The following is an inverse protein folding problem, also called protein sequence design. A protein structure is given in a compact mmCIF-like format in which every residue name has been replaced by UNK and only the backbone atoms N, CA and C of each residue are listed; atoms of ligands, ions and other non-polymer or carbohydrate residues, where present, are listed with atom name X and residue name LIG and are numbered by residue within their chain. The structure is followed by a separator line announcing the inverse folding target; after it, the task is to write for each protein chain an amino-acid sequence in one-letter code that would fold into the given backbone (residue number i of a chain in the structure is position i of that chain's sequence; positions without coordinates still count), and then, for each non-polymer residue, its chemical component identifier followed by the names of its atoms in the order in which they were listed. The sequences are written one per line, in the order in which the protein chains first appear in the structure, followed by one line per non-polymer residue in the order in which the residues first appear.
data_IF_914198452311
#
_entry.id   IF_914198452311
#
_cell.length_a   1.000
_cell.length_b   1.000
_cell.length_c   1.000
_cell.angle_alpha   90.00
_cell.angle_beta   90.00
_cell.angle_gamma   90.00
#
_symmetry.space_group_name_H-M   'P 1'
#
loop_
_entity.id
_entity.type
_entity.pdbx_description
1 polymer ?
#
# COMPACT_ATOMS: atom_id res chain seq x y z
N UNK A 1 -24.94 -3.54 -12.61
CA UNK A 1 -23.81 -4.37 -12.98
C UNK A 1 -22.70 -4.96 -12.30
N UNK A 2 -23.00 -6.64 -12.24
CA UNK A 2 -22.34 -7.37 -10.82
C UNK A 2 -20.91 -6.93 -10.95
N UNK A 3 -19.94 -6.64 -10.09
CA UNK A 3 -18.35 -6.36 -10.10
C UNK A 3 -17.89 -8.14 -10.28
N UNK A 4 -17.00 -7.77 -11.02
CA UNK A 4 -16.10 -8.83 -11.31
C UNK A 4 -15.06 -9.13 -10.12
N UNK A 5 -15.21 -10.29 -9.28
CA UNK A 5 -14.41 -10.41 -8.70
C UNK A 5 -13.02 -11.08 -9.02
N UNK A 6 -12.24 -11.35 -9.99
CA UNK A 6 -11.41 -11.86 -10.87
C UNK A 6 -10.66 -9.76 -11.16
N UNK A 7 -11.45 -9.43 -11.35
CA UNK A 7 -10.52 -7.93 -11.32
C UNK A 7 -10.06 -7.21 -10.09
N UNK A 8 -8.96 -7.19 -10.27
CA UNK A 8 -8.47 -6.94 -8.65
C UNK A 8 -8.06 -5.13 -8.57
N UNK A 9 -8.13 -4.57 -7.89
CA UNK A 9 -7.77 -2.82 -7.75
C UNK A 9 -6.63 -3.53 -6.74
N UNK A 10 -5.21 -2.78 -6.86
CA UNK A 10 -4.46 -2.80 -5.99
C UNK A 10 -3.69 -1.00 -5.69
N UNK A 11 -4.05 -0.90 -4.25
CA UNK A 11 -3.44 0.44 -3.86
C UNK A 11 -2.48 0.50 -3.18
N UNK A 12 -1.18 1.22 -3.13
CA UNK A 12 -0.36 1.21 -2.36
C UNK A 12 0.31 2.16 -1.59
N UNK A 13 1.08 2.53 -1.10
CA UNK A 13 1.94 3.72 -0.10
C UNK A 13 0.58 4.73 0.28
N UNK A 14 -0.64 5.00 0.34
CA UNK A 14 -1.09 6.11 0.51
C UNK A 14 -0.81 6.59 1.91
N UNK A 15 -0.13 6.12 2.76
CA UNK A 15 0.47 6.74 4.43
C UNK A 15 -0.40 7.83 4.85
N UNK A 16 -2.02 7.54 5.13
CA UNK A 16 -2.67 8.12 4.99
C UNK A 16 -2.39 9.01 7.08
N UNK A 17 -3.22 10.00 6.70
CA UNK A 17 -3.62 11.13 6.39
C UNK A 17 -2.88 12.19 5.74
N UNK A 18 -1.90 12.00 5.02
CA UNK A 18 -0.85 12.28 4.16
C UNK A 18 -1.19 12.07 2.37
N UNK A 19 -2.05 11.25 2.19
CA UNK A 19 -2.31 11.11 0.75
C UNK A 19 -2.06 11.96 -0.48
N UNK A 20 -2.32 11.76 -1.56
CA UNK A 20 -2.71 12.93 -2.01
C UNK A 20 -4.34 13.35 -2.01
N UNK A 21 -5.04 14.33 -2.49
CA UNK A 21 -6.20 14.96 -2.02
C UNK A 21 -6.96 14.09 -3.07
N UNK A 22 -6.70 14.52 -4.84
CA UNK A 22 -7.30 13.63 -5.81
C UNK A 22 -7.10 11.89 -5.74
N UNK A 23 -6.10 11.43 -5.15
CA UNK A 23 -5.80 9.83 -5.36
C UNK A 23 -6.66 9.03 -5.19
N UNK A 24 -7.52 9.23 -4.50
CA UNK A 24 -8.71 8.90 -3.71
C UNK A 24 -9.90 8.35 -5.21
N UNK A 25 -9.91 9.42 -5.67
CA UNK A 25 -10.71 9.63 -6.89
C UNK A 25 -10.47 9.45 -8.10
N UNK A 26 -8.86 9.42 -8.35
CA UNK A 26 -8.30 8.30 -9.02
C UNK A 26 -8.52 6.62 -9.20
N UNK A 27 -8.40 6.21 -8.06
CA UNK A 27 -8.46 4.92 -7.76
C UNK A 27 -9.88 4.61 -8.25
N UNK A 28 -11.30 5.17 -7.22
CA UNK A 28 -12.52 4.89 -7.92
C UNK A 28 -12.54 4.92 -8.95
N UNK A 29 -12.12 6.18 -9.93
CA UNK A 29 -12.65 5.61 -11.63
C UNK A 29 -11.80 4.46 -11.99
N UNK A 30 -10.66 4.07 -11.83
CA UNK A 30 -9.48 3.15 -12.01
C UNK A 30 -10.89 2.22 -11.78
N UNK A 31 -11.28 1.94 -10.29
CA UNK A 31 -12.05 0.54 -10.31
C UNK A 31 -13.13 0.48 -11.34
N UNK A 32 -13.70 1.88 -11.25
CA UNK A 32 -15.21 1.57 -11.90
C UNK A 32 -15.06 1.74 -13.25
N UNK A 33 -14.08 2.01 -14.32
CA UNK A 33 -13.71 1.73 -15.57
C UNK A 33 -13.74 -0.05 -15.16
N UNK A 34 -12.37 -0.73 -14.82
CA UNK A 34 -12.44 -2.07 -14.76
C UNK A 34 -13.19 -2.92 -14.38
N UNK A 35 -13.93 -2.47 -13.61
CA UNK A 35 -15.41 -3.35 -13.15
C UNK A 35 -14.37 -3.62 -12.00
N UNK A 36 -13.76 -3.50 -11.00
CA UNK A 36 -13.39 -4.60 -10.10
C UNK A 36 -14.00 -4.95 -8.97
N UNK A 37 -14.11 -5.93 -8.81
CA UNK A 37 -14.73 -6.30 -7.39
C UNK A 37 -13.76 -6.96 -6.19
N UNK A 38 -12.50 -6.96 -6.44
CA UNK A 38 -11.80 -6.95 -5.04
C UNK A 38 -10.76 -5.63 -5.17
N UNK A 39 -10.50 -5.16 -3.72
CA UNK A 39 -9.66 -4.12 -3.73
C UNK A 39 -8.54 -4.19 -2.88
N UNK A 40 -7.16 -3.98 -2.93
CA UNK A 40 -5.87 -4.52 -2.12
C UNK A 40 -5.64 -3.64 -1.68
N UNK A 41 -5.04 -2.99 -0.60
CA UNK A 41 -3.77 -2.11 -0.11
C UNK A 41 -2.67 -2.91 0.22
N UNK A 42 -1.52 -2.42 -0.70
CA UNK A 42 0.04 -3.30 -0.43
C UNK A 42 0.90 -2.87 0.44
N UNK A 43 -0.05 -2.02 1.87
CA UNK A 43 0.72 -1.45 3.20
C UNK A 43 1.34 -0.19 2.95
N UNK A 44 1.53 -0.02 4.22
CA UNK A 44 1.88 1.46 4.34
C UNK A 44 0.63 2.43 4.09
N UNK A 45 -0.85 1.72 4.46
CA UNK A 45 -1.77 2.59 4.71
C UNK A 45 -1.94 3.27 5.56
N UNK A 46 -1.14 2.97 6.82
CA UNK A 46 -1.46 4.84 7.64
C UNK A 46 0.45 5.30 7.32
N UNK A 47 0.69 6.24 8.10
CA UNK A 47 1.73 6.78 8.08
C UNK A 47 2.89 6.40 9.36
N UNK A 48 1.51 6.70 10.47
CA UNK A 48 2.02 6.66 11.62
C UNK A 48 3.33 7.96 11.87
N UNK A 49 3.44 8.38 11.43
CA UNK A 49 4.61 9.94 11.16
C UNK A 49 5.72 9.52 12.95
N UNK A 50 4.44 10.15 13.88
CA UNK A 50 4.89 10.76 15.25
C UNK A 50 5.55 9.46 15.69
N UNK A 51 5.42 7.80 15.30
CA UNK A 51 6.44 6.71 15.63
C UNK A 51 7.22 6.39 14.78
N UNK A 52 8.01 7.10 14.13
CA UNK A 52 9.01 6.99 13.35
C UNK A 52 10.18 7.22 14.18
N UNK A 53 11.23 6.42 13.84
CA UNK A 53 12.40 6.55 14.30
C UNK A 53 13.26 7.84 13.84
N UNK A 54 13.06 8.43 12.79
CA UNK A 54 13.73 10.11 12.13
C UNK A 54 12.94 11.11 12.85
N UNK A 55 14.00 11.99 13.12
CA UNK A 55 14.12 13.07 13.44
C UNK A 55 12.46 14.14 13.01
N UNK A 56 11.96 14.36 13.93
CA UNK A 56 10.82 15.04 14.00
C UNK A 56 10.74 16.28 13.46
N UNK A 57 10.38 16.93 12.59
CA UNK A 57 9.84 17.97 11.90
C UNK A 57 8.92 18.53 12.81
N UNK A 58 9.51 20.06 12.98
CA UNK A 58 8.20 20.90 13.80
C UNK A 58 7.16 21.04 13.60
N UNK A 59 6.92 20.88 12.36
CA UNK A 59 5.34 21.01 11.46
C UNK A 59 4.52 19.65 11.99
N UNK A 60 5.21 18.64 12.09
CA UNK A 60 4.32 17.53 12.52
C UNK A 60 3.14 17.25 13.53
N UNK A 61 1.89 17.13 12.96
CA UNK A 61 1.00 17.49 13.72
C UNK A 61 0.99 16.54 15.39
N UNK A 62 0.50 16.93 16.24
CA UNK A 62 0.73 16.12 17.66
C UNK A 62 0.18 14.85 17.30
N UNK A 63 0.22 13.35 18.15
CA UNK A 63 0.07 12.41 18.27
C UNK A 63 -1.56 12.42 18.32
N UNK A 64 -2.05 12.90 18.95
CA UNK A 64 -3.64 13.08 18.93
C UNK A 64 -4.41 13.78 17.57
N UNK A 65 -3.59 14.60 16.96
CA UNK A 65 -4.11 15.39 15.83
C UNK A 65 -3.91 14.42 14.81
N UNK A 66 -2.76 13.91 14.56
CA UNK A 66 -2.70 12.82 13.72
C UNK A 66 -3.50 11.54 13.39
N UNK A 67 -4.08 10.96 14.61
CA UNK A 67 -5.09 9.75 14.55
C UNK A 67 -5.85 10.18 14.37
N UNK A 68 -6.52 12.02 14.61
CA UNK A 68 -8.14 12.28 14.39
C UNK A 68 -7.78 12.64 12.83
N UNK A 69 -6.96 12.85 12.01
CA UNK A 69 -6.96 13.26 10.80
C UNK A 69 -6.63 11.97 10.62
N UNK A 70 -6.02 10.91 10.76
CA UNK A 70 -6.33 8.98 10.58
C UNK A 70 -7.60 8.52 10.10
N UNK A 71 -8.74 8.84 11.12
CA UNK A 71 -9.65 8.53 11.23
C UNK A 71 -10.90 9.00 10.47
N UNK A 72 -10.39 10.61 10.07
CA UNK A 72 -11.30 11.22 9.08
C UNK A 72 -11.48 10.63 7.87
N UNK A 73 -9.66 10.28 7.07
CA UNK A 73 -9.29 10.06 6.13
C UNK A 73 -9.58 8.25 6.02
N UNK A 74 -9.51 7.42 7.15
CA UNK A 74 -10.26 6.17 6.83
C UNK A 74 -11.86 6.43 6.81
N UNK A 75 -12.87 6.97 7.35
CA UNK A 75 -13.68 7.07 7.25
C UNK A 75 -14.39 7.33 5.77
N UNK A 76 -13.31 8.64 4.90
CA UNK A 76 -13.89 9.16 3.80
C UNK A 76 -13.10 7.57 2.39
N UNK A 77 -12.09 6.94 2.98
CA UNK A 77 -11.81 6.28 2.19
C UNK A 77 -12.91 4.77 2.17
N UNK A 78 -13.26 4.78 3.47
CA UNK A 78 -14.59 3.13 3.47
C UNK A 78 -15.73 3.68 3.13
N UNK A 79 -15.72 5.04 2.64
CA UNK A 79 -17.09 5.10 2.05
C UNK A 79 -16.96 4.82 0.58
N UNK A 80 -15.77 4.63 -0.02
CA UNK A 80 -15.41 4.72 -1.63
C UNK A 80 -15.30 3.28 -1.67
N UNK A 81 -14.77 2.60 -0.84
CA UNK A 81 -13.96 1.18 -0.54
C UNK A 81 -14.31 0.28 0.47
N UNK A 82 -15.66 0.43 0.60
CA UNK A 82 -16.43 -0.17 1.72
C UNK A 82 -15.41 -1.44 2.75
N UNK A 83 -14.85 -2.67 1.55
CA UNK A 83 -14.21 -3.70 1.81
C UNK A 83 -12.80 -3.80 0.80
N UNK A 84 -11.75 -3.98 1.82
CA UNK A 84 -10.18 -3.69 1.62
C UNK A 84 -9.54 -4.67 2.37
N UNK A 85 -8.66 -5.33 1.64
CA UNK A 85 -7.79 -6.37 2.34
C UNK A 85 -6.45 -5.88 2.32
N UNK A 86 -5.94 -5.12 3.31
CA UNK A 86 -4.25 -4.65 3.73
C UNK A 86 -3.46 -5.53 4.06
N UNK A 87 -2.77 -5.60 2.99
CA UNK A 87 -1.18 -5.73 3.57
C UNK A 87 -0.22 -5.38 4.76
N UNK A 88 -0.12 -5.54 5.26
CA UNK A 88 0.60 -5.02 6.79
C UNK A 88 2.67 -3.83 5.77
N UNK A 89 2.45 -2.88 6.11
CA UNK A 89 3.90 -2.28 5.55
C UNK A 89 5.18 -1.90 6.61
N UNK A 90 5.84 -1.35 6.07
CA UNK A 90 7.00 -1.13 7.48
C UNK A 90 6.05 0.47 8.31
N UNK A 91 5.69 1.26 7.39
CA UNK A 91 4.95 2.60 8.37
C UNK A 91 4.00 1.68 9.06
N UNK A 92 3.17 1.30 8.86
CA UNK A 92 1.98 0.49 9.65
C UNK A 92 2.75 0.30 10.74
N UNK A 93 3.65 -0.77 11.30
CA UNK A 93 4.79 -1.14 11.73
C UNK A 93 5.26 -0.33 13.02
N UNK A 94 5.32 1.33 12.96
CA UNK A 94 6.13 2.15 13.45
C UNK A 94 5.27 1.75 14.85
N UNK A 95 3.96 1.71 15.25
CA UNK A 95 3.35 2.35 16.31
C UNK A 95 3.81 0.71 17.05
N UNK A 96 3.23 -0.23 16.27
CA UNK A 96 4.04 -1.30 17.33
C UNK A 96 5.60 -1.71 17.56
N UNK A 97 6.37 -1.29 16.89
CA UNK A 97 7.94 -1.48 17.33
C UNK A 97 8.38 -0.18 18.33
N UNK A 98 7.36 0.71 18.47
CA UNK A 98 7.14 1.34 19.78
C UNK A 98 6.87 0.70 20.83
N UNK A 99 5.68 0.29 20.44
CA UNK A 99 4.81 -0.14 21.99
C UNK A 99 6.33 -1.81 22.17
N UNK A 100 6.70 -2.37 21.23
CA UNK A 100 7.52 -3.47 21.96
C UNK A 100 9.14 -2.79 21.91
N UNK A 101 9.59 -1.56 22.10
CA UNK A 101 10.41 -0.76 22.44
C UNK A 101 10.31 -0.76 24.01
N UNK A 102 8.73 -0.49 24.29
CA UNK A 102 8.41 0.07 25.66
C UNK A 102 7.95 -0.93 26.42
N UNK A 103 8.15 -2.28 26.10
CA UNK A 103 7.79 -3.84 26.85
C UNK A 103 6.43 -4.16 26.49
N UNK A 104 5.54 -3.33 25.78
CA UNK A 104 4.61 -3.89 25.51
C UNK A 104 4.76 -5.35 24.15
N UNK A 105 4.56 -6.91 24.95
CA UNK A 105 3.78 -7.19 23.85
C UNK A 105 3.16 -7.70 22.81
N UNK A 106 3.19 -8.71 21.55
CA UNK A 106 1.99 -8.25 20.90
C UNK A 106 0.70 -9.48 21.53
N UNK A 107 1.16 -10.29 22.34
CA UNK A 107 0.36 -11.00 23.03
C UNK A 107 -0.67 -10.21 23.63
N UNK A 108 0.23 -9.17 24.55
CA UNK A 108 -0.91 -7.82 25.57
C UNK A 108 -1.37 -6.85 24.24
N UNK A 109 -1.07 -6.19 22.96
CA UNK A 109 -1.52 -5.00 22.47
C UNK A 109 -1.37 -5.69 21.07
N UNK A 110 -1.47 -6.50 20.33
CA UNK A 110 -1.73 -6.90 18.78
C UNK A 110 -1.93 -5.72 17.99
N UNK A 111 -0.97 -5.74 16.87
CA UNK A 111 -1.43 -4.64 15.66
C UNK A 111 -2.62 -4.53 15.44
N UNK A 112 -2.91 -5.10 14.63
CA UNK A 112 -5.25 -5.41 14.35
C UNK A 112 -5.60 -4.70 15.65
N UNK A 113 -5.62 -4.54 16.77
CA UNK A 113 -6.12 -4.33 18.05
C UNK A 113 -6.13 -2.73 17.72
N UNK A 114 -4.88 -2.03 17.66
CA UNK A 114 -4.15 -1.09 17.85
C UNK A 114 -4.89 -0.35 16.78
N UNK A 115 -4.76 -0.79 15.46
CA UNK A 115 -5.29 -0.40 13.87
C UNK A 115 -6.72 -0.26 14.41
N UNK A 116 -7.94 -1.16 15.03
CA UNK A 116 -9.22 -0.88 15.06
C UNK A 116 -9.31 -0.23 16.11
N UNK A 117 -8.53 -0.01 17.19
CA UNK A 117 -9.57 0.56 18.47
C UNK A 117 -8.82 1.68 18.77
N UNK A 118 -7.56 2.23 18.28
CA UNK A 118 -6.70 3.41 18.60
C UNK A 118 -6.79 3.78 17.13
N UNK A 119 -6.53 3.56 16.03
CA UNK A 119 -6.75 4.39 14.50
C UNK A 119 -7.60 4.56 13.89
N UNK A 120 -8.77 3.35 14.36
CA UNK A 120 -9.72 3.74 13.42
C UNK A 120 -10.01 2.86 12.76
N UNK A 121 -9.00 2.17 11.76
CA UNK A 121 -9.33 0.87 10.91
C UNK A 121 -10.91 0.96 10.34
N UNK A 122 -11.46 0.97 9.59
CA UNK A 122 -12.73 0.36 9.36
C UNK A 122 -13.17 -0.99 9.65
N UNK A 123 -14.21 -1.26 9.79
CA UNK A 123 -14.72 -2.56 10.20
C UNK A 123 -14.45 -3.70 8.71
N UNK A 124 -14.76 -2.76 7.58
CA UNK A 124 -14.82 -3.83 5.96
C UNK A 124 -13.41 -4.24 6.02
N UNK A 125 -12.23 -3.86 6.50
CA UNK A 125 -11.16 -3.86 5.94
C UNK A 125 -10.57 -4.64 7.06
N UNK A 126 -9.43 -5.51 6.36
CA UNK A 126 -8.50 -6.53 7.32
C UNK A 126 -7.12 -6.31 7.16
N UNK A 127 -6.19 -6.73 7.76
CA UNK A 127 -4.75 -6.68 7.88
C UNK A 127 -4.19 -7.89 7.93
N UNK A 128 -3.43 -8.03 6.65
CA UNK A 128 -2.48 -9.30 6.53
C UNK A 128 -1.05 -9.24 6.37
N UNK A 129 -0.31 -10.05 6.82
CA UNK A 129 1.25 -10.21 6.72
C UNK A 129 1.42 -10.36 5.31
N UNK A 130 0.44 -11.16 4.51
CA UNK A 130 0.91 -11.10 2.81
C UNK A 130 -0.25 -11.75 2.29
N UNK A 131 -0.80 -11.68 1.74
CA UNK A 131 -1.77 -11.67 0.15
C UNK A 131 -1.69 -12.77 -0.89
N UNK A 132 -2.43 -14.35 -0.65
CA UNK A 132 -2.22 -15.22 -1.85
C UNK A 132 -3.75 -15.10 -2.69
N UNK A 133 -3.29 -14.85 -4.23
CA UNK A 133 -4.46 -14.77 -5.10
C UNK A 133 -4.08 -15.54 -6.03
N UNK A 134 -5.24 -16.68 -6.28
CA UNK A 134 -5.13 -17.70 -7.75
C UNK A 134 -5.37 -16.77 -8.29
N UNK A 135 -4.32 -17.07 -10.02
CA UNK A 135 -5.02 -16.67 -10.51
C UNK A 135 -5.18 -17.33 -11.98
N UNK A 136 -5.52 -17.26 -13.47
CA UNK A 136 -5.29 -18.02 -14.63
C UNK A 136 -3.50 -17.91 -14.86
N UNK A 137 -2.94 -17.18 -14.44
CA UNK A 137 -1.43 -16.92 -14.68
C UNK A 137 -0.88 -17.86 -13.40
N UNK A 138 -1.39 -18.47 -12.50
CA UNK A 138 -0.90 -18.97 -11.51
C UNK A 138 -0.87 -18.10 -10.37
N UNK A 139 -0.35 -18.80 -9.11
CA UNK A 139 -0.35 -17.73 -7.78
C UNK A 139 0.45 -16.47 -7.67
N UNK A 140 -0.46 -15.70 -7.22
CA UNK A 140 0.35 -13.83 -7.13
C UNK A 140 0.50 -13.62 -5.59
N UNK A 141 1.30 -13.29 -5.09
CA UNK A 141 2.02 -13.14 -4.07
C UNK A 141 2.04 -11.77 -3.58
N UNK A 142 1.36 -11.02 -2.65
CA UNK A 142 0.59 -9.70 -2.24
C UNK A 142 1.52 -9.33 -0.76
N UNK A 143 2.89 -8.83 -1.29
CA UNK A 143 3.42 -8.00 -0.13
C UNK A 143 3.88 -6.64 -0.20
N UNK A 144 4.08 -6.37 0.86
CA UNK A 144 4.61 -4.57 0.96
C UNK A 144 5.36 -4.07 0.09
N UNK A 145 6.76 -5.44 0.37
CA UNK A 145 8.38 -4.71 -0.41
C UNK A 145 9.73 -4.82 0.62
N UNK A 146 8.98 -4.06 1.60
CA UNK A 146 10.22 -4.03 2.74
C UNK A 146 10.76 -5.77 3.48
N UNK A 147 10.25 -6.87 3.41
CA UNK A 147 10.89 -7.86 3.95
C UNK A 147 12.61 -7.82 3.13
N UNK A 148 13.07 -8.27 4.17
CA UNK A 148 14.84 -8.94 4.15
C UNK A 148 14.63 -9.19 2.78
N UNK A 149 16.30 -9.06 2.04
CA UNK A 149 16.39 -9.35 0.41
C UNK A 149 15.41 -9.15 -0.78
N UNK A 150 14.54 -8.28 -0.74
CA UNK A 150 13.89 -7.78 -1.71
C UNK A 150 14.50 -6.66 -1.92
N UNK A 151 13.95 -6.68 -3.58
CA UNK A 151 15.16 -5.66 -4.21
C UNK A 151 14.39 -5.00 -5.26
N UNK A 152 14.55 -3.55 -5.23
CA UNK A 152 13.97 -2.68 -6.41
C UNK A 152 14.25 -3.07 -7.44
N UNK A 153 15.21 -3.88 -8.00
CA UNK A 153 15.44 -4.89 -9.73
C UNK A 153 14.52 -5.58 -10.01
N UNK A 154 14.02 -5.19 -10.98
CA UNK A 154 12.96 -5.77 -11.98
C UNK A 154 13.13 -7.59 -12.07
N UNK A 155 11.76 -8.04 -11.60
CA UNK A 155 12.27 -9.76 -11.21
C UNK A 155 13.03 -10.35 -10.42
N UNK A 156 13.82 -9.61 -9.77
CA UNK A 156 14.42 -10.46 -8.87
C UNK A 156 14.46 -10.92 -7.54
N UNK A 157 13.02 -10.58 -7.08
CA UNK A 157 12.23 -10.45 -6.21
C UNK A 157 11.49 -11.71 -6.30
N UNK A 158 10.64 -12.05 -7.62
CA UNK A 158 9.95 -12.41 -7.91
C UNK A 158 10.77 -14.06 -8.17
N UNK A 159 11.80 -14.31 -8.90
CA UNK A 159 12.49 -15.67 -8.98
C UNK A 159 13.28 -15.90 -7.76
N UNK A 160 13.44 -15.11 -6.78
CA UNK A 160 13.44 -16.05 -5.41
C UNK A 160 12.08 -16.85 -5.01
N UNK A 161 11.11 -16.19 -5.26
CA UNK A 161 10.13 -16.51 -4.59
C UNK A 161 9.44 -17.71 -5.45
N UNK A 162 10.34 -17.97 -6.93
CA UNK A 162 9.58 -18.57 -7.91
C UNK A 162 8.01 -18.43 -8.08
N UNK A 163 7.65 -17.42 -7.89
CA UNK A 163 6.00 -17.20 -7.83
C UNK A 163 5.77 -15.57 -8.58
N UNK A 164 4.78 -15.32 -9.25
CA UNK A 164 4.41 -14.38 -9.03
C UNK A 164 3.74 -12.93 -8.30
N UNK A 165 4.54 -11.85 -7.97
CA UNK A 165 4.53 -11.27 -7.04
C UNK A 165 4.18 -9.14 -7.29
N UNK A 166 3.15 -9.01 -6.32
CA UNK A 166 2.76 -7.44 -6.46
C UNK A 166 3.46 -6.80 -5.10
N UNK A 167 4.16 -5.89 -5.31
CA UNK A 167 4.65 -4.92 -3.90
C UNK A 167 4.45 -3.43 -4.71
N UNK A 168 4.20 -2.90 -3.18
CA UNK A 168 4.46 -1.06 -3.33
C UNK A 168 5.76 -0.48 -2.71
N UNK A 169 5.82 -0.33 -1.59
CA UNK A 169 7.06 0.66 -0.64
C UNK A 169 8.12 1.20 -1.51
N UNK A 170 8.70 0.85 -2.81
CA UNK A 170 9.11 1.70 -4.20
C UNK A 170 8.88 3.00 -4.46
N UNK A 171 8.23 3.76 -3.86
CA UNK A 171 7.60 5.34 -4.71
C UNK A 171 7.94 5.87 -5.93
N UNK A 172 9.55 5.81 -5.79
CA UNK A 172 10.45 6.27 -6.98
C UNK A 172 9.72 5.03 -8.29
N UNK A 173 9.70 3.58 -8.48
CA UNK A 173 9.24 2.82 -9.09
C UNK A 173 8.47 2.27 -9.34
N UNK A 174 7.62 2.31 -10.36
CA UNK A 174 6.33 1.16 -10.94
C UNK A 174 6.45 0.93 -12.71
N UNK A 175 6.23 -0.68 -12.50
CA UNK A 175 6.80 -1.54 -13.22
C UNK A 175 5.85 -2.72 -13.76
N UNK A 176 5.66 -3.45 -14.69
CA UNK A 176 5.30 -5.26 -14.58
C UNK A 176 6.60 -5.49 -15.46
N UNK A 177 7.31 -6.27 -14.95
CA UNK A 177 7.98 -7.51 -15.55
C UNK A 177 7.63 -8.74 -15.05
N UNK A 178 7.84 -9.41 -17.08
CA UNK A 178 7.66 -10.89 -17.17
C UNK A 178 8.89 -11.18 -16.60
N UNK A 179 8.88 -12.73 -16.39
CA UNK A 179 10.30 -13.73 -15.93
C UNK A 179 9.74 -14.83 -17.05
N UNK A 180 10.11 -15.85 -17.97
CA UNK A 180 9.98 -16.68 -18.41
C UNK A 180 11.30 -17.90 -17.37
N UNK A 181 10.25 -18.93 -16.77
CA UNK A 181 11.11 -20.22 -16.34
C UNK A 181 10.80 -20.98 -17.08
N UNK A 182 11.50 -21.95 -16.80
CA UNK A 182 11.56 -23.37 -17.35
C UNK A 182 10.17 -24.01 -17.54
N UNK A 183 9.03 -23.51 -16.35
CA UNK A 183 8.16 -24.09 -15.99
C UNK A 183 7.04 -23.42 -16.36
N UNK A 184 7.30 -22.08 -16.01
CA UNK A 184 6.03 -21.08 -16.16
C UNK A 184 6.43 -19.84 -16.36
N UNK A 185 5.55 -19.02 -16.84
CA UNK A 185 5.36 -17.54 -16.95
C UNK A 185 5.08 -16.86 -15.30
N UNK A 186 6.04 -15.78 -14.64
CA UNK A 186 6.00 -15.35 -13.54
C UNK A 186 5.68 -13.68 -13.91
N UNK A 187 5.40 -12.54 -13.12
CA UNK A 187 5.63 -11.34 -13.05
C UNK A 187 6.29 -10.60 -12.04
N UNK A 188 6.68 -9.39 -11.53
CA UNK A 188 7.19 -8.93 -10.81
C UNK A 188 6.10 -7.53 -11.36
N UNK A 189 5.39 -7.28 -10.07
CA UNK A 189 4.96 -6.02 -10.62
C UNK A 189 5.00 -5.06 -8.85
N UNK A 190 5.85 -3.81 -9.57
CA UNK A 190 6.03 -2.45 -8.74
C UNK A 190 4.49 -1.41 -8.80
N UNK A 191 3.80 -1.17 -7.69
CA UNK A 191 2.47 -0.33 -8.32
C UNK A 191 3.04 1.56 -8.42
N UNK A 192 4.04 1.57 -7.35
CA UNK A 192 4.25 3.34 -7.19
C UNK A 192 3.25 3.56 -6.06
N UNK A 193 2.83 4.66 -5.67
CA UNK A 193 2.44 5.48 -4.32
C UNK A 193 1.31 6.42 -4.75
N UNK A 194 0.57 6.69 -3.42
CA UNK A 194 -0.41 7.47 -3.33
C UNK A 194 -0.26 8.67 -2.13
N UNK A 195 0.75 8.71 -1.61
CA UNK A 195 1.73 9.76 -0.40
C UNK A 195 1.55 11.01 -1.93
N UNK A 196 1.33 12.16 -0.47
CA UNK A 196 1.62 13.19 -1.70
C UNK A 196 2.73 13.82 -0.67
N UNK A 197 4.17 14.10 -2.17
CA UNK A 197 5.46 14.31 -2.16
C UNK A 197 5.53 15.84 -1.24
N UNK A 198 4.00 17.19 -0.94
CA UNK A 198 4.63 18.33 -0.12
C UNK A 198 3.81 17.73 1.43
N UNK A 199 3.76 16.95 1.70
CA UNK A 199 3.12 16.60 3.18
C UNK A 199 4.82 16.45 3.81
N UNK A 200 4.07 16.57 5.14
CA UNK A 200 5.34 16.86 5.98
C UNK A 200 5.63 15.47 6.16
N UNK A 201 4.91 14.49 6.27
CA UNK A 201 5.59 13.22 6.39
C UNK A 201 6.37 12.82 4.65
N UNK A 202 6.67 13.20 3.71
CA UNK A 202 7.69 12.79 3.24
C UNK A 202 8.31 14.46 3.08
N UNK A 203 9.09 14.77 4.03
CA UNK A 203 9.89 15.86 4.33
C UNK A 203 11.47 15.42 3.76
N UNK A 204 11.55 14.29 4.73
CA UNK A 204 12.96 13.59 4.34
C UNK A 204 13.36 12.76 2.90
N UNK A 205 12.50 13.07 1.96
CA UNK A 205 12.64 13.00 0.55
C UNK A 205 13.20 14.31 -0.21
N UNK A 206 13.15 15.66 0.29
CA UNK A 206 13.26 16.87 -0.43
C UNK A 206 14.73 16.71 -1.32
N UNK A 207 15.60 16.33 -1.00
CA UNK A 207 16.86 16.06 -1.52
C UNK A 207 17.03 15.18 -2.45
N UNK A 208 16.39 14.18 -2.50
CA UNK A 208 16.46 13.26 -3.39
C UNK A 208 15.25 13.45 -5.05
N UNK A 209 16.86 13.18 -5.90
CA UNK A 209 16.43 13.74 -7.28
C UNK A 209 14.53 12.96 -8.00
N UNK A 210 14.82 11.92 -7.45
CA UNK A 210 13.76 10.58 -8.01
C UNK A 210 12.31 11.39 -7.36
N UNK A 211 11.35 11.55 -8.27
CA UNK A 211 10.10 11.90 -7.89
C UNK A 211 8.78 10.63 -7.63
N UNK A 212 8.41 10.69 -6.81
CA UNK A 212 7.26 9.98 -6.44
C UNK A 212 5.58 9.70 -7.73
N UNK A 213 6.21 7.96 -8.09
CA UNK A 213 5.16 7.75 -9.11
C UNK A 213 3.82 7.61 -8.86
N UNK A 214 2.61 8.11 -9.03
CA UNK A 214 1.72 8.30 -8.73
C UNK A 214 0.95 7.13 -9.32
N UNK A 215 0.20 6.18 -9.23
CA UNK A 215 0.02 5.10 -9.64
C UNK A 215 -0.81 4.09 -9.12
N UNK A 216 -1.60 3.16 -9.36
CA UNK A 216 -1.97 1.77 -8.89
C UNK A 216 -2.15 0.57 -9.99
N UNK A 217 -2.40 -0.53 -9.09
CA UNK A 217 -2.25 -1.76 -9.74
C UNK A 217 -3.69 -2.19 -10.45
N UNK A 218 -3.45 -3.12 -11.57
CA UNK A 218 -5.15 -3.89 -11.42
C UNK A 218 -4.11 -5.42 -12.28
N UNK A 219 -5.09 -5.89 -11.44
CA UNK A 219 -5.00 -7.77 -12.11
C UNK A 219 -6.00 -8.06 -12.73
N UNK A 220 -5.87 -8.16 -14.14
CA UNK A 220 -7.16 -8.06 -14.74
C UNK A 220 -7.64 -9.76 -15.30
N UNK A 221 -8.29 -10.39 -14.82
CA UNK A 221 -8.12 -11.54 -15.05
C UNK A 221 -6.50 -13.17 -14.85
N UNK A 222 -5.90 -12.14 -14.10
CA UNK A 222 -4.74 -12.69 -13.85
C UNK A 222 -3.93 -12.25 -14.34
N UNK A 223 -4.21 -10.69 -15.52
CA UNK A 223 -3.09 -10.05 -16.29
C UNK A 223 -2.73 -8.89 -15.38
N UNK A 224 -1.35 -8.21 -15.11
CA UNK A 224 -0.85 -7.27 -14.11
C UNK A 224 -0.96 -6.08 -14.92
N UNK A 225 -1.33 -4.83 -14.71
CA UNK A 225 -1.44 -3.60 -15.19
C UNK A 225 -0.86 -2.96 -14.11
N UNK A 226 0.01 -1.87 -14.65
CA UNK A 226 -0.15 -0.01 -13.38
C UNK A 226 -0.61 0.72 -14.44
N UNK A 227 -1.44 1.30 -13.61
CA UNK A 227 -1.80 2.61 -14.14
C UNK A 227 -1.21 3.59 -13.24
N UNK A 228 -0.82 4.74 -14.08
CA UNK A 228 -0.39 5.95 -13.60
C UNK A 228 -1.31 6.73 -13.76
N UNK A 229 -1.12 7.66 -12.78
CA UNK A 229 -2.25 8.74 -12.61
C UNK A 229 -1.42 9.95 -13.41
N UNK A 230 -2.68 10.43 -14.85
CA UNK A 230 -2.47 11.66 -15.28
C UNK A 230 -2.52 12.82 -14.25
N UNK A 231 -1.07 13.64 -14.19
CA UNK A 231 -1.34 14.84 -13.36
C UNK A 231 -1.43 16.05 -14.28
N UNK A 232 -2.45 15.55 -15.51
CA UNK A 232 -2.26 17.15 -16.28
C UNK A 232 -1.33 17.32 -16.96
N UNK A 233 -0.58 18.49 -17.70
CA UNK A 233 -0.01 19.44 -18.43
C UNK A 233 -0.05 20.83 -17.14
N UNK A 234 1.01 20.49 -16.37
CA UNK A 234 1.34 22.10 -15.59
C UNK A 234 1.50 23.16 -16.48
#
# INVERSE_FOLDING_TARGET
MKRNKKNILIIADTQMPYERADYLKFCKSVEKKYNCGRVIHIGDVADCLNFSNYERDPECPSIPQEVNNLKKTFKKWSKAFPKVECVIGNHDRRVRRKLDQAGFSEYMLSLEKIFRDVLGLPKGWSLHDSIEVETKLGKVYMMHGDEKGSSVTAGQTARKLGASLVRGHFHTKAFVSYISTHHQLIFDMVVGCGIDPASVAFKYNKKDIDRPIFACGLILDGVPFVIPMNLGKK
#
